data_IF_986244738662
#
_entry.id   IF_986244738662
#
_cell.length_a   1.000
_cell.length_b   1.000
_cell.length_c   1.000
_cell.angle_alpha   90.00
_cell.angle_beta   90.00
_cell.angle_gamma   90.00
#
_symmetry.space_group_name_H-M   'P 1'
#
loop_
_entity.id
_entity.type
_entity.pdbx_description
1 polymer ?
#
# COMPACT_ATOMS: atom_id res chain seq x y z
N UNK A 1 -5.46 -20.16 1.22
CA UNK A 1 -6.83 -19.13 0.30
C UNK A 1 -8.23 -18.94 0.29
N UNK A 2 -8.74 -19.96 1.44
CA UNK A 2 -9.75 -19.66 1.71
C UNK A 2 -9.66 -18.58 2.88
N UNK A 3 -9.47 -18.20 4.00
CA UNK A 3 -9.50 -17.21 4.71
C UNK A 3 -9.32 -16.27 3.97
N UNK A 4 -8.29 -16.06 2.92
CA UNK A 4 -7.88 -14.41 2.46
C UNK A 4 -9.62 -14.21 1.66
N UNK A 5 -9.74 -15.09 0.98
CA UNK A 5 -11.39 -14.87 0.02
C UNK A 5 -12.40 -14.78 0.93
N UNK A 6 -12.83 -14.82 2.40
CA UNK A 6 -13.39 -14.23 3.48
C UNK A 6 -13.28 -13.06 3.82
N UNK A 7 -11.79 -12.94 3.86
CA UNK A 7 -11.12 -11.35 4.27
C UNK A 7 -11.59 -10.17 3.54
N UNK A 8 -11.02 -10.38 2.18
CA UNK A 8 -11.35 -9.68 0.99
C UNK A 8 -12.82 -9.16 0.93
N UNK A 9 -13.97 -10.50 1.32
CA UNK A 9 -15.20 -9.77 0.95
C UNK A 9 -15.49 -9.40 2.38
N UNK A 10 -15.13 -8.55 3.63
CA UNK A 10 -15.21 -8.51 4.40
C UNK A 10 -15.99 -9.34 5.67
N UNK A 11 -15.80 -10.64 5.55
CA UNK A 11 -16.47 -11.59 6.19
C UNK A 11 -15.26 -11.69 7.43
N UNK A 12 -15.12 -10.84 8.25
CA UNK A 12 -13.61 -11.01 8.73
C UNK A 12 -13.49 -12.00 9.92
N UNK A 13 -14.76 -12.45 10.46
CA UNK A 13 -15.06 -13.40 11.83
C UNK A 13 -14.63 -15.00 11.09
N UNK A 14 -15.09 -14.90 9.81
CA UNK A 14 -14.85 -16.63 9.19
C UNK A 14 -13.34 -16.87 8.64
N UNK A 15 -12.80 -15.20 8.33
CA UNK A 15 -11.71 -14.99 7.59
C UNK A 15 -10.75 -15.73 8.90
N UNK A 16 -11.00 -15.49 10.19
CA UNK A 16 -10.01 -15.60 11.26
C UNK A 16 -10.23 -16.74 11.41
N UNK A 17 -11.25 -17.27 11.94
CA UNK A 17 -11.56 -18.73 12.26
C UNK A 17 -11.00 -19.94 10.97
N UNK A 18 -11.00 -19.74 9.57
CA UNK A 18 -10.34 -20.06 8.45
C UNK A 18 -8.81 -20.21 8.73
N UNK A 19 -7.98 -19.18 9.09
CA UNK A 19 -7.19 -18.93 9.43
C UNK A 19 -6.24 -19.90 10.61
N UNK A 20 -6.79 -19.45 11.51
CA UNK A 20 -6.66 -20.37 13.09
C UNK A 20 -6.75 -21.75 12.49
N UNK A 21 -7.83 -22.04 11.95
CA UNK A 21 -8.10 -23.71 11.69
C UNK A 21 -7.01 -24.34 10.29
N UNK A 22 -6.68 -23.60 9.33
CA UNK A 22 -5.44 -24.21 8.71
C UNK A 22 -3.88 -23.77 9.18
N UNK A 23 -3.29 -22.79 10.30
CA UNK A 23 -2.38 -23.02 11.12
C UNK A 23 -2.06 -23.89 12.31
N UNK A 24 -3.16 -24.23 12.61
CA UNK A 24 -3.71 -25.44 13.67
C UNK A 24 -3.34 -26.91 12.58
N UNK A 25 -3.36 -26.80 11.58
CA UNK A 25 -2.96 -27.95 10.74
C UNK A 25 -1.72 -27.88 9.97
N UNK A 26 -0.89 -26.93 9.67
CA UNK A 26 -0.47 -26.61 9.12
C UNK A 26 0.86 -25.45 9.28
N UNK A 27 1.48 -25.15 10.71
CA UNK A 27 1.86 -24.16 10.80
C UNK A 27 2.68 -22.98 10.19
N UNK A 28 3.37 -24.15 9.39
CA UNK A 28 4.02 -23.38 8.11
C UNK A 28 3.57 -23.05 6.75
N UNK A 29 2.30 -22.45 6.57
CA UNK A 29 1.73 -22.27 5.91
C UNK A 29 1.72 -20.30 5.86
N UNK A 30 2.65 -19.41 5.23
CA UNK A 30 2.84 -18.48 5.11
C UNK A 30 1.38 -17.73 4.53
N UNK A 31 0.93 -18.36 4.00
CA UNK A 31 -0.54 -17.57 3.40
C UNK A 31 -1.76 -17.47 4.29
N UNK A 32 -1.56 -19.09 5.18
CA UNK A 32 -2.83 -18.14 6.64
C UNK A 32 -2.11 -17.42 7.51
N UNK A 33 -0.91 -17.38 7.78
CA UNK A 33 -0.61 -16.64 8.64
C UNK A 33 -0.81 -15.22 8.44
N UNK A 34 -0.44 -14.53 6.57
CA UNK A 34 -1.06 -13.39 5.79
C UNK A 34 -2.25 -13.45 6.09
N UNK A 35 -3.00 -14.00 6.06
CA UNK A 35 -4.75 -13.94 6.06
C UNK A 35 -4.65 -13.28 7.18
N UNK A 36 -4.42 -13.75 8.36
CA UNK A 36 -4.53 -13.21 10.10
C UNK A 36 -4.46 -11.83 9.65
N UNK A 37 -3.17 -11.96 9.49
CA UNK A 37 -2.45 -10.25 9.73
C UNK A 37 -3.29 -9.39 9.10
N UNK A 38 -3.96 -9.69 8.14
CA UNK A 38 -4.98 -9.11 7.14
C UNK A 38 -6.22 -8.36 7.51
N UNK A 39 -6.96 -9.82 8.66
CA UNK A 39 -8.01 -9.86 9.14
C UNK A 39 -7.96 -8.33 10.22
N UNK A 40 -6.83 -9.00 10.95
CA UNK A 40 -6.76 -7.95 12.59
C UNK A 40 -6.12 -6.45 11.43
N UNK A 41 -5.16 -6.13 10.38
CA UNK A 41 -5.37 -4.79 10.17
C UNK A 41 -6.54 -4.20 9.75
N UNK A 42 -7.19 -4.92 8.80
CA UNK A 42 -8.68 -4.05 8.46
C UNK A 42 -9.69 -4.07 9.36
N UNK A 43 -9.27 -4.97 10.88
CA UNK A 43 -10.02 -4.61 12.64
C UNK A 43 -9.40 -3.81 13.00
N UNK A 44 -8.98 -3.10 12.49
CA UNK A 44 -8.03 -1.56 13.68
C UNK A 44 -7.43 -2.85 14.55
N UNK A 45 -6.83 -3.96 14.61
CA UNK A 45 -6.58 -4.70 16.03
C UNK A 45 -4.98 -5.41 15.88
N UNK A 46 -3.67 -4.04 15.87
CA UNK A 46 -2.84 -4.41 15.61
C UNK A 46 -2.16 -4.90 16.69
N UNK A 47 -2.18 -4.65 17.87
CA UNK A 47 -1.32 -5.37 18.81
C UNK A 47 -1.61 -6.67 19.19
N UNK A 48 -3.15 -7.43 18.62
CA UNK A 48 -3.56 -8.87 18.64
C UNK A 48 -2.35 -9.13 17.25
N UNK A 49 -2.79 -8.45 15.93
CA UNK A 49 -1.98 -8.78 14.90
C UNK A 49 -0.67 -9.19 15.43
N UNK A 50 0.07 -8.55 16.02
CA UNK A 50 1.67 -8.41 15.78
C UNK A 50 1.96 -9.29 17.05
N UNK A 51 1.42 -9.68 18.19
CA UNK A 51 1.25 -10.95 19.14
C UNK A 51 1.35 -12.06 17.81
N UNK A 52 0.36 -11.99 16.79
CA UNK A 52 0.32 -13.34 16.42
C UNK A 52 0.88 -13.51 15.16
N UNK A 53 1.76 -12.37 14.76
CA UNK A 53 3.03 -12.54 13.67
C UNK A 53 4.40 -13.27 14.01
N UNK A 54 4.54 -12.30 15.48
CA UNK A 54 5.62 -12.51 16.45
C UNK A 54 5.58 -14.52 16.78
N UNK A 55 4.77 -14.72 17.33
CA UNK A 55 4.25 -16.74 17.76
C UNK A 55 4.55 -17.14 16.56
N UNK A 56 4.05 -16.84 15.41
CA UNK A 56 4.53 -17.63 14.37
C UNK A 56 5.88 -17.33 13.89
N UNK A 57 6.58 -16.80 13.77
CA UNK A 57 7.73 -16.16 13.46
C UNK A 57 8.84 -17.20 13.17
N UNK A 58 8.81 -18.72 14.01
CA UNK A 58 9.49 -19.16 13.62
C UNK A 58 9.33 -20.52 12.67
N UNK A 59 8.11 -19.79 12.01
CA UNK A 59 7.40 -20.73 10.77
C UNK A 59 7.67 -20.03 9.88
N UNK A 60 7.13 -19.23 9.34
CA UNK A 60 6.57 -18.03 8.35
C UNK A 60 8.15 -17.65 7.78
N UNK A 61 8.86 -17.78 8.75
CA UNK A 61 10.29 -16.68 8.32
C UNK A 61 11.12 -18.25 7.68
N UNK A 62 10.34 -18.92 7.23
CA UNK A 62 11.07 -20.34 6.29
C UNK A 62 10.32 -20.68 5.09
N UNK A 63 9.65 -19.82 5.19
CA UNK A 63 9.31 -19.58 3.58
C UNK A 63 9.63 -19.37 2.52
N UNK A 64 8.98 -19.26 0.84
CA UNK A 64 9.94 -18.41 -0.12
C UNK A 64 9.60 -16.31 0.19
N UNK A 65 9.82 -16.08 -0.81
CA UNK A 65 10.04 -14.71 -0.89
C UNK A 65 8.66 -13.84 -0.49
N UNK A 66 7.70 -14.83 -0.08
CA UNK A 66 6.66 -14.01 0.71
C UNK A 66 6.56 -13.56 1.96
N UNK A 67 7.20 -13.91 2.81
CA UNK A 67 8.02 -13.94 3.81
C UNK A 67 8.13 -12.12 4.18
N UNK A 68 8.46 -11.68 3.17
CA UNK A 68 9.03 -10.57 2.67
C UNK A 68 7.14 -9.42 3.02
N UNK A 69 6.70 -10.14 2.10
CA UNK A 69 5.04 -9.68 2.74
C UNK A 69 4.27 -9.90 3.89
N UNK A 70 4.71 -10.35 4.97
CA UNK A 70 4.58 -10.72 6.37
C UNK A 70 5.11 -9.95 7.52
N UNK A 71 6.34 -9.68 6.86
CA UNK A 71 7.51 -8.86 7.25
C UNK A 71 6.94 -7.33 6.93
N UNK A 72 6.35 -6.71 5.59
CA UNK A 72 5.50 -5.64 5.68
C UNK A 72 4.77 -5.21 6.41
N UNK A 73 3.02 -6.44 6.62
CA UNK A 73 2.43 -6.71 7.27
C UNK A 73 2.58 -6.04 8.89
N UNK A 74 3.42 -6.48 9.29
CA UNK A 74 4.24 -6.28 11.18
C UNK A 74 4.39 -4.91 10.80
N UNK A 75 5.60 -4.29 9.70
CA UNK A 75 5.92 -2.90 9.44
C UNK A 75 4.54 -2.07 9.83
N UNK A 76 3.51 -2.50 8.82
CA UNK A 76 2.40 -1.34 8.77
C UNK A 76 1.48 -1.74 10.29
N UNK A 77 1.48 -2.32 11.17
CA UNK A 77 0.77 -2.63 12.06
C UNK A 77 1.55 -2.22 12.85
N UNK A 78 2.76 -1.96 12.97
CA UNK A 78 4.14 -1.24 13.89
C UNK A 78 3.86 0.60 13.43
N UNK A 79 3.50 0.68 12.13
CA UNK A 79 3.43 2.24 11.85
C UNK A 79 1.92 2.69 12.17
N UNK A 80 0.70 1.90 12.25
CA UNK A 80 -0.35 2.32 13.05
C UNK A 80 -0.26 2.89 14.32
N UNK A 81 0.23 1.90 15.03
CA UNK A 81 1.00 1.86 15.77
C UNK A 81 1.86 3.30 16.68
N UNK A 82 2.27 4.04 15.60
CA UNK A 82 3.11 5.29 15.63
C UNK A 82 4.11 4.68 16.14
N UNK A 83 4.52 3.50 15.73
CA UNK A 83 6.03 3.35 16.20
C UNK A 83 6.79 3.20 14.83
N UNK A 84 7.44 4.90 14.19
CA UNK A 84 7.69 4.95 13.48
C UNK A 84 9.59 4.51 12.92
N UNK A 85 9.97 4.72 14.09
CA UNK A 85 11.48 4.17 14.51
C UNK A 85 11.78 2.37 14.16
N UNK A 86 10.52 1.73 14.74
CA UNK A 86 10.36 0.74 14.77
C UNK A 86 10.51 -0.23 13.32
N UNK A 87 9.53 0.51 12.30
CA UNK A 87 8.99 0.68 10.87
C UNK A 87 10.14 0.95 10.01
N UNK A 88 11.10 2.25 10.01
CA UNK A 88 12.20 2.17 9.35
C UNK A 88 13.44 0.92 10.04
N UNK A 89 13.58 0.39 11.08
CA UNK A 89 14.17 -0.39 10.94
C UNK A 89 13.70 -1.90 10.55
N UNK A 90 12.52 -2.15 10.75
CA UNK A 90 11.79 -3.43 9.99
C UNK A 90 12.28 -3.03 8.45
N UNK A 91 11.95 -2.10 7.41
CA UNK A 91 12.11 -1.77 6.84
C UNK A 91 13.84 -1.92 5.70
N UNK A 92 14.65 -1.42 6.79
CA UNK A 92 16.33 -1.61 6.35
C UNK A 92 16.46 -3.25 6.84
N UNK A 93 15.95 -3.91 7.65
CA UNK A 93 16.15 -5.23 7.75
C UNK A 93 15.75 -5.89 6.59
N UNK A 94 14.40 -6.31 6.90
CA UNK A 94 13.52 -6.81 6.18
C UNK A 94 12.95 -6.68 4.97
N UNK A 95 12.33 -5.58 4.43
CA UNK A 95 11.02 -4.99 3.69
C UNK A 95 12.06 -4.06 2.42
N UNK A 96 13.19 -4.06 2.44
CA UNK A 96 13.91 -3.57 1.85
C UNK A 96 14.25 -4.59 0.45
N UNK A 97 15.02 -5.32 1.16
CA UNK A 97 14.87 -6.86 -0.03
C UNK A 97 15.70 -6.31 -0.79
N UNK A 98 17.39 -5.61 -0.86
CA UNK A 98 17.73 -5.05 -2.24
C UNK A 98 18.30 -6.37 -3.24
N UNK A 99 18.51 -7.65 -3.38
CA UNK A 99 18.63 -8.46 -3.92
C UNK A 99 17.52 -8.77 -4.60
N UNK A 100 15.98 -8.95 -3.90
CA UNK A 100 14.98 -9.04 -4.80
C UNK A 100 14.17 -8.65 -5.99
N UNK A 101 14.06 -8.86 -7.51
CA UNK A 101 13.50 -8.36 -8.22
C UNK A 101 11.68 -8.61 -8.22
N UNK A 102 11.03 -9.20 -7.68
CA UNK A 102 9.73 -9.47 -7.11
C UNK A 102 8.94 -8.06 -7.28
N UNK A 103 8.22 -8.26 -8.18
CA UNK A 103 7.27 -7.00 -8.18
C UNK A 103 7.03 -6.45 -6.69
N UNK A 104 6.22 -7.66 -6.19
CA UNK A 104 5.38 -7.80 -4.80
C UNK A 104 6.55 -6.97 -3.75
N UNK A 105 7.95 -7.32 -3.57
CA UNK A 105 9.11 -6.82 -3.13
C UNK A 105 9.03 -5.01 -2.96
N UNK A 106 9.09 -4.85 -4.37
CA UNK A 106 9.16 -3.58 -4.82
C UNK A 106 8.07 -2.62 -4.40
N UNK A 107 6.78 -3.44 -4.43
CA UNK A 107 5.30 -2.81 -3.99
C UNK A 107 5.30 -2.64 -2.27
N UNK A 108 5.98 -3.24 -1.67
CA UNK A 108 6.11 -3.41 -0.70
C UNK A 108 6.64 -2.33 0.21
N UNK A 109 8.26 -1.67 -0.89
CA UNK A 109 9.02 -1.54 -0.13
C UNK A 109 8.60 0.24 -0.79
N UNK A 110 8.22 0.60 -1.68
CA UNK A 110 7.45 1.88 -2.51
C UNK A 110 6.50 2.17 -1.11
N UNK A 111 5.48 1.41 -0.75
CA UNK A 111 4.20 1.27 -0.39
C UNK A 111 4.36 1.80 1.63
N UNK A 112 5.56 1.32 1.62
CA UNK A 112 6.20 2.05 3.39
C UNK A 112 7.35 3.39 3.34
N UNK A 113 7.72 3.19 2.34
CA UNK A 113 8.34 4.84 1.59
C UNK A 113 7.43 5.75 2.12
N UNK A 114 6.45 5.73 1.22
CA UNK A 114 5.52 6.93 0.78
C UNK A 114 4.77 7.12 2.25
N UNK A 115 4.66 5.88 2.85
CA UNK A 115 3.62 5.91 4.16
C UNK A 115 4.29 6.44 5.41
N UNK A 116 5.72 6.44 5.32
CA UNK A 116 6.67 7.05 6.28
C UNK A 116 6.70 8.62 5.74
N UNK A 117 6.92 8.92 4.68
CA UNK A 117 7.04 10.14 4.11
C UNK A 117 5.86 10.96 4.66
N UNK A 118 4.46 10.93 4.29
CA UNK A 118 3.06 10.98 4.68
C UNK A 118 2.82 11.37 6.35
N UNK A 119 3.72 10.47 7.04
CA UNK A 119 3.89 10.26 8.54
C UNK A 119 4.82 11.51 9.20
N UNK A 120 5.61 12.43 7.91
CA UNK A 120 6.61 13.25 8.38
C UNK A 120 8.20 12.34 8.51
N UNK A 121 8.47 11.04 8.15
CA UNK A 121 9.76 11.18 8.47
C UNK A 121 10.12 11.25 7.19
N UNK A 122 11.66 11.38 7.27
CA UNK A 122 12.52 11.62 6.32
C UNK A 122 12.90 9.75 5.91
N UNK A 123 12.74 9.47 4.90
CA UNK A 123 13.83 8.24 4.42
C UNK A 123 14.99 8.06 3.64
N UNK A 124 15.51 9.16 3.68
CA UNK A 124 16.52 9.32 3.27
C UNK A 124 17.31 9.12 1.40
N UNK A 125 18.05 8.03 0.72
CA UNK A 125 18.01 7.62 0.02
C UNK A 125 17.28 6.32 -0.93
N UNK A 126 16.50 5.97 0.08
CA UNK A 126 15.59 4.46 0.25
C UNK A 126 14.88 4.33 -1.23
N UNK A 127 14.82 5.44 -1.66
CA UNK A 127 13.69 5.68 -3.33
C UNK A 127 14.35 4.83 -4.00
N UNK A 128 15.76 5.08 -4.17
CA UNK A 128 16.63 5.31 -5.10
C UNK A 128 16.81 3.78 -5.93
N UNK A 129 17.31 2.84 -4.67
CA UNK A 129 17.57 1.38 -5.16
C UNK A 129 15.88 0.67 -5.73
N UNK A 130 14.75 1.38 -5.32
CA UNK A 130 13.46 0.91 -6.02
C UNK A 130 13.48 1.11 -7.60
N UNK A 131 13.82 2.69 -7.62
CA UNK A 131 13.33 3.68 -8.87
C UNK A 131 14.55 2.31 -9.90
N UNK A 132 15.36 2.38 -9.75
CA UNK A 132 16.78 1.80 -10.40
C UNK A 132 16.59 0.06 -10.86
N UNK A 133 15.62 -0.09 -10.02
CA UNK A 133 14.90 -1.69 -10.60
C UNK A 133 13.95 -1.43 -11.43
N UNK A 134 13.14 -0.79 -11.41
CA UNK A 134 11.98 -0.62 -12.49
C UNK A 134 12.18 0.60 -13.44
N UNK A 135 13.44 1.13 -13.74
CA UNK A 135 13.17 2.03 -14.22
C UNK A 135 13.15 1.35 -16.08
N UNK A 136 13.43 0.24 -16.36
CA UNK A 136 13.20 -0.58 -17.66
C UNK A 136 11.96 -1.43 -17.74
N UNK A 137 11.10 -1.09 -16.98
CA UNK A 137 10.01 -2.07 -16.72
C UNK A 137 9.00 -1.63 -16.97
N UNK A 138 8.58 -0.22 -17.28
CA UNK A 138 7.83 0.80 -17.68
C UNK A 138 6.74 0.53 -18.61
N UNK A 139 6.92 -1.07 -19.45
CA UNK A 139 5.70 -0.74 -20.55
C UNK A 139 5.51 -3.02 -20.15
N UNK A 140 5.74 -2.97 -18.46
CA UNK A 140 5.28 -4.54 -18.36
C UNK A 140 3.74 -4.74 -17.78
N UNK A 141 3.09 -3.74 -17.30
CA UNK A 141 2.02 -3.88 -17.36
C UNK A 141 1.22 -4.81 -16.70
N UNK A 142 1.84 -6.27 -15.65
CA UNK A 142 1.64 -7.36 -15.22
C UNK A 142 -0.27 -7.00 -14.69
N UNK A 143 -0.17 -5.49 -14.22
CA UNK A 143 -1.14 -5.66 -13.18
C UNK A 143 -0.89 -3.85 -12.70
N UNK A 144 -2.41 -3.00 -12.97
CA UNK A 144 -2.62 -2.03 -12.67
C UNK A 144 -2.17 -1.50 -11.44
N UNK A 145 -1.59 -2.49 -10.50
CA UNK A 145 -1.36 -1.89 -8.89
C UNK A 145 -0.16 -2.04 -9.40
N UNK A 146 0.42 -3.03 -9.85
CA UNK A 146 2.13 -2.95 -9.65
C UNK A 146 2.62 -1.63 -10.30
N UNK A 147 1.91 -1.07 -11.57
CA UNK A 147 2.45 -0.49 -12.29
C UNK A 147 2.16 1.31 -11.46
N UNK A 148 1.52 1.57 -10.48
CA UNK A 148 1.51 2.28 -10.10
C UNK A 148 2.40 2.48 -8.91
N UNK A 149 2.46 1.81 -8.41
CA UNK A 149 4.34 1.71 -7.66
C UNK A 149 5.26 1.57 -8.28
N UNK A 150 6.10 1.23 -9.00
CA UNK A 150 6.62 1.50 -10.12
C UNK A 150 6.47 2.98 -10.55
N UNK A 151 5.66 3.93 -11.10
CA UNK A 151 5.15 5.16 -11.31
C UNK A 151 5.58 6.20 -9.58
N UNK A 152 5.31 5.36 -8.78
CA UNK A 152 5.15 5.99 -7.44
C UNK A 152 7.01 6.45 -7.53
N UNK A 153 7.39 4.65 -7.27
CA UNK A 153 8.86 5.05 -7.12
C UNK A 153 10.19 5.53 -8.42
N UNK A 154 9.62 5.82 -9.33
CA UNK A 154 9.79 6.77 -10.57
C UNK A 154 9.96 8.09 -10.10
N UNK A 155 8.40 8.43 -9.80
CA UNK A 155 8.42 9.96 -9.25
C UNK A 155 9.04 10.32 -8.08
N UNK A 156 9.18 9.82 -7.23
CA UNK A 156 10.02 10.05 -6.07
C UNK A 156 11.12 10.12 -5.85
N UNK A 157 11.70 10.14 -7.07
CA UNK A 157 13.10 10.10 -7.49
C UNK A 157 13.58 11.15 -8.62
N UNK A 158 12.34 12.16 -8.76
CA UNK A 158 12.05 12.80 -9.94
C UNK A 158 12.74 12.42 -11.52
N UNK A 159 12.57 11.33 -11.71
CA UNK A 159 12.80 10.30 -12.91
C UNK A 159 11.85 10.78 -14.24
N UNK A 160 12.10 11.17 -15.20
CA UNK A 160 11.77 11.39 -16.19
C UNK A 160 10.94 10.19 -17.16
N UNK A 161 11.13 8.78 -16.38
CA UNK A 161 10.76 7.60 -16.75
C UNK A 161 8.76 7.56 -16.32
N UNK A 162 8.94 8.14 -15.60
CA UNK A 162 7.09 8.18 -14.94
C UNK A 162 6.33 8.88 -15.73
N UNK A 163 7.18 9.57 -16.82
CA UNK A 163 6.08 10.64 -18.33
C UNK A 163 5.84 9.50 -18.88
N UNK A 164 6.81 8.96 -19.55
CA UNK A 164 7.37 7.81 -20.50
C UNK A 164 5.91 6.53 -20.29
N UNK A 165 6.28 5.83 -19.09
CA UNK A 165 5.13 5.25 -18.92
C UNK A 165 3.51 5.45 -18.95
N UNK A 166 3.50 6.66 -18.17
CA UNK A 166 2.08 7.09 -17.94
C UNK A 166 2.12 7.51 -19.48
N UNK A 167 2.29 7.88 -20.84
CA UNK A 167 2.33 8.43 -22.11
C UNK A 167 2.36 6.59 -22.61
N UNK A 168 3.14 5.41 -22.43
CA UNK A 168 2.84 4.10 -23.15
C UNK A 168 1.10 4.12 -22.31
N UNK A 169 0.62 3.84 -21.11
CA UNK A 169 -0.59 3.47 -20.47
C UNK A 169 -1.43 4.07 -21.12
N UNK A 170 -1.14 5.27 -21.42
CA UNK A 170 -2.55 5.99 -22.37
C UNK A 170 -3.14 5.75 -23.83
N UNK A 171 -1.65 4.89 -24.17
CA UNK A 171 -1.66 4.70 -25.70
C UNK A 171 -1.81 3.13 -26.31
N UNK A 172 -1.39 2.69 -24.86
CA UNK A 172 -1.34 0.67 -24.91
C UNK A 172 -3.03 0.62 -25.53
N UNK A 173 -3.12 -0.40 -26.42
CA UNK A 173 -4.51 -0.86 -26.87
C UNK A 173 -4.50 -2.38 -26.70
N UNK A 174 -3.65 -3.31 -26.34
CA UNK A 174 -3.67 -4.88 -25.67
C UNK A 174 -4.34 -5.53 -26.76
N UNK A 175 -4.40 -7.11 -26.15
CA UNK A 175 -5.18 -7.85 -26.48
C UNK A 175 -6.90 -7.77 -26.15
N UNK A 176 -7.59 -7.87 -27.32
CA UNK A 176 -9.56 -7.89 -26.48
C UNK A 176 -9.83 -8.41 -25.36
N UNK A 177 -9.14 -9.82 -24.84
CA UNK A 177 -9.52 -10.29 -23.89
C UNK A 177 -8.43 -9.75 -22.39
N UNK A 178 -7.45 -8.09 -22.50
CA UNK A 178 -6.89 -8.03 -21.23
C UNK A 178 -7.81 -6.96 -20.83
N UNK A 179 -8.32 -8.29 -19.53
CA UNK A 179 -9.18 -7.40 -18.22
C UNK A 179 -8.44 -6.28 -17.64
N UNK A 180 -7.23 -6.06 -17.88
CA UNK A 180 -6.33 -5.07 -16.88
C UNK A 180 -6.14 -3.80 -17.75
N UNK A 181 -6.40 -3.90 -18.97
CA UNK A 181 -6.41 -2.49 -19.98
C UNK A 181 -7.49 -1.68 -19.68
N UNK A 182 -8.94 -1.78 -19.57
CA UNK A 182 -9.92 -1.03 -19.15
C UNK A 182 -9.46 -0.34 -17.96
N UNK A 183 -9.03 -1.28 -16.72
CA UNK A 183 -8.19 -0.46 -15.19
C UNK A 183 -7.43 0.46 -15.49
N UNK A 184 -6.60 0.14 -16.26
CA UNK A 184 -5.10 0.92 -16.70
C UNK A 184 -5.35 2.13 -17.20
N UNK A 185 -6.35 2.22 -18.09
CA UNK A 185 -6.91 3.09 -18.67
C UNK A 185 -7.85 4.16 -17.92
N UNK A 186 -8.87 3.24 -17.17
CA UNK A 186 -9.68 4.04 -16.34
C UNK A 186 -9.16 4.75 -14.79
N UNK A 187 -8.30 4.28 -14.65
CA UNK A 187 -7.67 4.46 -13.17
C UNK A 187 -6.14 4.15 -13.08
N UNK A 188 -5.46 3.75 -13.59
CA UNK A 188 -3.88 3.10 -13.52
C UNK A 188 -3.22 5.51 -14.40
N UNK A 189 -3.88 5.42 -15.62
CA UNK A 189 -3.11 6.90 -15.71
C UNK A 189 -3.88 8.24 -15.16
N UNK A 190 -4.89 8.36 -14.92
CA UNK A 190 -5.34 9.37 -14.04
C UNK A 190 -4.30 9.17 -11.94
N UNK A 191 -4.31 8.18 -12.08
CA UNK A 191 -3.54 7.95 -10.42
C UNK A 191 -2.05 7.64 -11.18
N UNK A 192 -1.06 7.67 -11.96
CA UNK A 192 0.13 8.36 -12.56
C UNK A 192 0.30 9.88 -12.43
N UNK A 193 -1.07 10.16 -13.24
CA UNK A 193 -0.91 11.43 -13.40
C UNK A 193 -0.97 12.28 -11.82
N UNK A 194 -1.63 11.62 -10.99
CA UNK A 194 -1.44 12.23 -9.16
C UNK A 194 -0.42 11.90 -8.76
N UNK A 195 0.49 10.69 -8.65
CA UNK A 195 1.31 10.70 -8.47
C UNK A 195 2.75 11.85 -8.88
N UNK A 196 2.76 11.86 -9.84
CA UNK A 196 3.53 13.07 -10.62
C UNK A 196 2.84 14.59 -9.81
N UNK A 197 2.06 15.09 -9.83
CA UNK A 197 1.24 15.61 -9.17
C UNK A 197 1.98 16.03 -7.89
N UNK A 198 2.16 14.83 -6.93
CA UNK A 198 2.04 14.75 -5.84
C UNK A 198 3.85 15.16 -5.47
N UNK A 199 4.46 14.71 -6.54
CA UNK A 199 6.09 14.83 -5.80
C UNK A 199 6.18 16.15 -6.30
N UNK A 200 5.42 17.00 -7.59
CA UNK A 200 5.80 18.20 -7.95
C UNK A 200 5.23 19.58 -6.84
N UNK A 201 4.56 18.65 -6.19
CA UNK A 201 3.54 19.62 -4.61
C UNK A 201 2.60 20.15 -5.46
N UNK A 202 2.03 19.67 -6.71
CA UNK A 202 0.87 20.37 -7.12
C UNK A 202 -0.23 19.48 -6.45
N UNK A 203 -0.79 19.74 -5.19
CA UNK A 203 -1.37 19.28 -4.52
C UNK A 203 -2.62 18.89 -4.98
N UNK A 204 -3.27 20.26 -5.16
CA UNK A 204 -5.05 20.53 -5.86
C UNK A 204 -4.83 19.56 -6.63
N UNK A 205 -3.91 19.45 -7.88
CA UNK A 205 -3.91 18.34 -9.29
C UNK A 205 -4.13 16.92 -8.70
N UNK A 206 -3.59 16.70 -7.95
CA UNK A 206 -3.73 15.18 -7.00
C UNK A 206 -5.18 15.24 -6.99
N UNK A 207 -5.73 16.19 -6.12
CA UNK A 207 -7.54 15.43 -5.37
C UNK A 207 -8.32 15.87 -6.59
N UNK A 208 -7.81 16.67 -7.81
CA UNK A 208 -8.57 16.91 -9.18
C UNK A 208 -9.04 15.07 -10.14
N UNK A 209 -7.53 14.37 -9.79
CA UNK A 209 -7.28 13.06 -10.54
C UNK A 209 -7.53 12.22 -9.86
N UNK A 210 -7.53 12.25 -8.42
CA UNK A 210 -8.05 10.97 -7.00
C UNK A 210 -9.54 10.76 -7.25
N UNK A 211 -10.11 11.97 -6.59
CA UNK A 211 -11.67 12.28 -6.16
C UNK A 211 -12.46 11.06 -7.42
N UNK A 212 -12.16 11.52 -8.77
CA UNK A 212 -13.69 11.17 -9.98
C UNK A 212 -13.16 9.34 -9.84
N UNK A 213 -12.15 8.71 -9.41
CA UNK A 213 -12.03 7.46 -9.92
C UNK A 213 -11.66 6.85 -7.98
N UNK A 214 -11.82 7.59 -7.11
CA UNK A 214 -11.43 7.21 -5.50
C UNK A 214 -12.18 5.32 -5.16
N UNK A 215 -13.54 5.41 -5.98
CA UNK A 215 -14.46 4.47 -5.27
C UNK A 215 -14.29 3.28 -5.89
N UNK A 216 -13.19 3.45 -6.90
CA UNK A 216 -13.03 2.38 -8.17
C UNK A 216 -11.65 2.12 -7.89
N UNK A 217 -11.11 1.93 -6.90
CA UNK A 217 -9.42 1.82 -6.89
C UNK A 217 -9.59 0.61 -6.13
N UNK A 218 -10.55 -0.03 -5.70
CA UNK A 218 -10.43 -1.78 -5.25
C UNK A 218 -10.31 -2.38 -6.58
N UNK A 219 -10.45 -1.72 -8.20
CA UNK A 219 -10.36 -2.69 -9.18
C UNK A 219 -9.09 -2.74 -9.87
N UNK A 220 -8.12 -2.02 -9.12
CA UNK A 220 -6.33 -2.35 -10.18
C UNK A 220 -5.83 -3.20 -9.55
N UNK A 221 -6.61 -4.04 -8.61
CA UNK A 221 -6.04 -5.43 -7.94
C UNK A 221 -5.11 -5.03 -6.41
N UNK A 222 -3.93 -5.93 -6.08
CA UNK A 222 -3.78 -5.36 -4.48
C UNK A 222 -4.92 -5.83 -3.30
N UNK A 223 -4.80 -5.51 -2.36
CA UNK A 223 -4.93 -6.45 -1.63
C UNK A 223 -5.97 -4.79 -0.56
N UNK A 224 -6.81 -4.82 0.46
CA UNK A 224 -7.55 -3.44 0.91
C UNK A 224 -6.78 -2.80 1.65
N UNK A 225 -5.66 -3.40 2.27
CA UNK A 225 -4.08 -2.84 2.90
C UNK A 225 -3.51 -2.26 2.20
N UNK A 226 -2.74 -3.09 1.15
CA UNK A 226 -2.50 -1.93 -0.34
C UNK A 226 -2.91 -1.11 -0.53
N UNK A 227 -4.24 -1.32 -0.99
CA UNK A 227 -5.08 0.28 -1.95
C UNK A 227 -4.52 0.97 -0.73
N UNK A 228 -4.92 0.97 0.84
CA UNK A 228 -5.20 2.23 1.27
C UNK A 228 -3.52 3.09 1.52
N UNK A 229 -2.78 2.80 0.69
CA UNK A 229 -1.77 3.80 0.60
C UNK A 229 -2.09 5.42 -0.91
N UNK A 230 -3.25 4.87 -1.23
CA UNK A 230 -4.40 5.83 -2.18
C UNK A 230 -4.84 6.87 -1.35
N UNK A 231 -5.25 6.23 -0.72
CA UNK A 231 -6.60 7.23 0.44
C UNK A 231 -5.64 8.30 1.68
N UNK A 232 -4.74 7.57 1.77
CA UNK A 232 -3.29 8.44 2.38
C UNK A 232 -2.94 9.39 1.96
N UNK A 233 -2.33 9.08 0.53
CA UNK A 233 -1.87 10.05 -0.82
C UNK A 233 -2.92 11.18 -0.56
N UNK A 234 -4.04 10.94 -1.20
CA UNK A 234 -5.54 11.59 -1.35
C UNK A 234 -5.46 12.51 0.18
N UNK A 235 -5.43 11.93 1.12
CA UNK A 235 -5.87 12.47 2.58
C UNK A 235 -4.64 13.52 2.50
N UNK A 236 -3.25 13.15 2.50
CA UNK A 236 -1.74 14.10 2.83
C UNK A 236 -2.39 15.23 1.80
N UNK A 237 -2.03 14.87 0.44
CA UNK A 237 -2.39 16.02 -0.65
C UNK A 237 -3.55 16.79 -0.29
N UNK A 238 -4.56 16.70 -0.05
CA UNK A 238 -5.47 17.28 0.70
C UNK A 238 -5.76 18.45 1.70
N UNK A 239 -4.66 17.80 2.75
CA UNK A 239 -3.87 18.59 3.75
C UNK A 239 -2.81 19.76 3.24
N UNK A 240 -2.12 19.45 2.59
CA UNK A 240 -0.81 19.96 1.86
C UNK A 240 -1.33 21.36 1.14
N UNK A 241 -2.87 20.53 0.34
CA UNK A 241 -3.25 21.68 -0.74
C UNK A 241 -4.24 23.35 0.20
N UNK A 242 -4.14 22.85 1.82
CA UNK A 242 -4.86 23.79 2.27
C UNK A 242 -6.12 23.60 2.20
N UNK A 243 -6.90 22.79 1.64
CA UNK A 243 -8.15 22.37 1.75
C UNK A 243 -8.73 21.65 2.43
N UNK A 244 -9.27 22.21 3.45
CA UNK A 244 -9.80 21.85 5.18
C UNK A 244 -10.63 21.14 5.15
N UNK A 245 -11.94 21.36 3.89
CA UNK A 245 -13.44 20.89 4.08
C UNK A 245 -13.39 19.28 3.71
N UNK A 246 -12.17 19.12 2.07
CA UNK A 246 -11.70 17.84 1.76
C UNK A 246 -11.44 17.07 2.59
N UNK A 247 -10.07 17.78 3.63
CA UNK A 247 -9.27 16.90 4.36
C UNK A 247 -10.14 16.05 5.72
N UNK A 248 -11.15 17.55 5.93
CA UNK A 248 -12.21 16.69 7.28
C UNK A 248 -12.64 15.51 6.65
N UNK A 249 -13.55 15.97 5.67
CA UNK A 249 -14.10 14.79 5.04
C UNK A 249 -13.64 13.18 4.94
N UNK A 250 -12.50 13.26 4.32
CA UNK A 250 -11.53 12.09 4.01
C UNK A 250 -11.10 11.58 5.22
N UNK A 251 -10.42 12.58 6.09
CA UNK A 251 -10.19 12.29 7.57
C UNK A 251 -11.09 11.28 9.02
N UNK A 252 -12.74 12.10 8.75
CA UNK A 252 -13.88 11.25 8.99
C UNK A 252 -14.16 10.00 8.59
N UNK A 253 -13.99 9.89 7.15
CA UNK A 253 -14.52 8.19 6.73
C UNK A 253 -13.11 7.14 7.12
N UNK A 254 -11.87 7.35 7.70
CA UNK A 254 -10.76 7.04 7.76
C UNK A 254 -10.72 6.97 8.80
N UNK A 255 -11.12 7.34 10.06
CA UNK A 255 -11.69 7.26 11.70
C UNK A 255 -12.67 6.88 11.61
N UNK A 256 -13.80 6.26 10.73
CA UNK A 256 -14.30 5.16 11.30
C UNK A 256 -14.00 4.24 10.95
N UNK A 257 -13.73 3.72 10.10
CA UNK A 257 -13.12 2.43 9.51
C UNK A 257 -11.66 2.62 10.13
N UNK A 258 -10.97 3.09 10.77
CA UNK A 258 -9.55 2.81 11.62
C UNK A 258 -9.57 3.52 13.12
N UNK A 259 -10.50 3.85 13.83
CA UNK A 259 -10.19 4.72 15.11
C UNK A 259 -9.44 4.36 16.01
N UNK A 260 -8.14 3.83 16.02
CA UNK A 260 -7.12 3.19 16.63
C UNK A 260 -5.48 3.51 15.82
N UNK A 261 -6.10 3.22 14.30
CA UNK A 261 -4.91 4.74 13.68
C UNK A 261 -4.03 5.59 14.24
N UNK A 262 -3.25 5.84 14.48
CA UNK A 262 -2.22 6.53 15.52
C UNK A 262 -2.69 7.89 14.60
N UNK A 263 -1.87 7.81 13.51
CA UNK A 263 -1.64 8.70 12.60
C UNK A 263 -3.01 9.67 12.39
N UNK A 264 -4.22 8.57 11.82
CA UNK A 264 -5.97 9.36 11.77
C UNK A 264 -6.20 10.29 12.59
N UNK A 265 -6.32 9.47 14.19
CA UNK A 265 -6.53 10.15 15.18
C UNK A 265 -5.76 10.94 15.58
N UNK A 266 -4.53 11.51 15.29
CA UNK A 266 -3.53 12.54 15.69
C UNK A 266 -4.27 13.54 14.43
N UNK A 267 -4.00 13.44 13.41
CA UNK A 267 -4.02 14.42 11.98
C UNK A 267 -5.80 15.14 12.39
N UNK A 268 -6.80 14.07 12.60
CA UNK A 268 -8.27 14.52 12.27
C UNK A 268 -8.25 15.44 13.77
N UNK A 269 -7.71 15.27 14.87
CA UNK A 269 -7.73 16.28 16.00
C UNK A 269 -6.72 17.47 15.49
N UNK A 270 -6.24 17.80 14.68
CA UNK A 270 -5.17 19.07 14.26
C UNK A 270 -6.43 19.63 13.15
N UNK A 271 -7.01 18.56 12.13
CA UNK A 271 -7.78 18.87 11.45
C UNK A 271 -9.42 19.64 12.21
N UNK A 272 -9.77 19.29 12.66
CA UNK A 272 -11.09 19.76 13.40
C UNK A 272 -10.52 20.87 14.79
N UNK A 273 -9.47 21.31 15.01
CA UNK A 273 -9.25 22.27 16.23
C UNK A 273 -8.88 23.64 14.77
#
# INVERSE_FOLDING_TARGET
>A
MQAFGFEEAGDYARAQAAAETAIGLEPNDPWATHAYAHVMEMQDRQADGLAWIDRLRPHWTKANNFQNHIWWHEALMMLDQGRMGDVMAQYDAHVAAPESEEYLDLCNAASLLQRLEIMGIDVGDRWRPIADKVRGRTEEHLLTFVDLHYALALAAVGDEKVHEMREFMAAYEGPEDDSNLPIMKALGVPLVDALIAYRDGRYDDVAASMIPVRYEIWQMGGSHAQRDLFDLILIDAARKAGNGNLTRALLAERRAAMPHDHWTEKTFAEAAA
#
